data_IF_023052943709
#
_entry.id   IF_023052943709
#
_cell.length_a   1.000
_cell.length_b   1.000
_cell.length_c   1.000
_cell.angle_alpha   90.00
_cell.angle_beta   90.00
_cell.angle_gamma   90.00
#
_symmetry.space_group_name_H-M   'P 1'
#
loop_
_entity.id
_entity.type
_entity.pdbx_description
1 polymer ?
#
# COMPACT_ATOMS: atom_id res chain seq x y z
N UNK A 1 -8.19 -7.07 -16.44
CA UNK A 1 -6.90 -7.02 -16.35
C UNK A 1 -6.05 -6.85 -14.75
N UNK A 2 -6.45 -5.87 -14.10
CA UNK A 2 -6.57 -5.51 -12.68
C UNK A 2 -6.61 -6.75 -11.64
N UNK A 3 -7.90 -7.51 -11.95
CA UNK A 3 -8.15 -9.00 -10.96
C UNK A 3 -7.69 -9.79 -10.67
N UNK A 4 -6.92 -9.86 -11.91
CA UNK A 4 -5.59 -11.27 -11.99
C UNK A 4 -4.08 -11.10 -11.21
N UNK A 5 -4.12 -9.75 -10.88
CA UNK A 5 -3.25 -9.17 -9.74
C UNK A 5 -1.58 -9.55 -10.67
N UNK A 6 -2.04 -9.86 -12.06
CA UNK A 6 -0.29 -9.90 -12.80
C UNK A 6 0.50 -8.78 -12.43
N UNK A 7 0.32 -7.34 -12.26
CA UNK A 7 1.10 -6.62 -11.61
C UNK A 7 2.03 -6.66 -10.52
N UNK A 8 1.45 -7.54 -9.50
CA UNK A 8 2.41 -8.20 -8.26
C UNK A 8 3.51 -8.96 -8.73
N UNK A 9 3.19 -10.13 -9.90
CA UNK A 9 4.09 -10.44 -10.29
C UNK A 9 4.98 -9.98 -11.31
N UNK A 10 4.99 -9.02 -11.96
CA UNK A 10 5.98 -8.25 -12.67
C UNK A 10 6.59 -6.89 -11.77
N UNK A 11 6.51 -6.82 -10.86
CA UNK A 11 6.91 -5.75 -9.65
C UNK A 11 6.43 -4.64 -10.11
N UNK A 12 5.18 -4.30 -10.57
CA UNK A 12 4.54 -3.26 -11.25
C UNK A 12 3.89 -2.15 -9.99
N UNK A 13 3.93 -0.76 -10.24
CA UNK A 13 3.06 0.24 -9.09
C UNK A 13 2.44 0.71 -10.23
N UNK A 14 1.06 0.60 -9.40
CA UNK A 14 -0.11 1.28 -10.09
C UNK A 14 -0.53 2.73 -9.63
N UNK A 15 -0.55 3.19 -10.15
CA UNK A 15 -0.83 4.98 -9.67
C UNK A 15 -2.66 5.43 -10.17
N UNK A 16 -3.52 5.45 -9.12
CA UNK A 16 -4.70 6.15 -9.81
C UNK A 16 -4.50 7.77 -9.55
N UNK A 17 -4.52 7.98 -10.99
CA UNK A 17 -4.57 9.62 -10.80
C UNK A 17 -6.12 10.39 -11.30
N UNK A 18 -6.70 11.65 -11.10
CA UNK A 18 -7.71 11.91 -11.05
C UNK A 18 -8.43 13.00 -9.89
N UNK A 19 -9.32 13.47 -10.05
CA UNK A 19 -10.26 14.34 -9.70
C UNK A 19 -11.15 13.60 -8.36
N UNK A 20 -10.98 14.61 -7.60
CA UNK A 20 -11.68 13.90 -6.23
C UNK A 20 -13.17 13.49 -6.31
N UNK A 21 -13.35 12.16 -5.93
CA UNK A 21 -14.41 11.64 -5.63
C UNK A 21 -14.85 10.63 -6.72
N UNK A 22 -13.78 10.62 -7.78
CA UNK A 22 -13.89 9.51 -8.75
C UNK A 22 -13.81 7.78 -8.81
N UNK A 23 -13.50 7.28 -7.07
CA UNK A 23 -13.54 6.07 -7.19
C UNK A 23 -12.04 5.75 -6.99
N UNK A 24 -10.78 6.50 -6.71
CA UNK A 24 -9.64 5.99 -6.34
C UNK A 24 -9.20 5.41 -5.41
N UNK A 25 -9.37 5.55 -4.28
CA UNK A 25 -9.71 5.25 -3.39
C UNK A 25 -10.60 3.35 -2.95
N UNK A 26 -11.78 3.37 -3.57
CA UNK A 26 -12.83 2.63 -4.18
C UNK A 26 -11.52 1.12 -4.42
N UNK A 27 -11.12 1.56 -5.64
CA UNK A 27 -10.39 1.36 -6.58
C UNK A 27 -9.11 0.40 -5.84
N UNK A 28 -8.48 1.27 -5.22
CA UNK A 28 -7.34 0.40 -4.40
C UNK A 28 -7.78 -0.47 -3.66
N UNK A 29 -8.68 0.25 -2.87
CA UNK A 29 -9.63 -0.88 -1.84
C UNK A 29 -9.49 -2.15 -2.07
N UNK A 30 -10.73 -2.27 -3.08
CA UNK A 30 -11.19 -3.38 -4.15
C UNK A 30 -9.90 -4.54 -4.39
N UNK A 31 -8.90 -4.46 -4.95
CA UNK A 31 -7.19 -4.73 -5.22
C UNK A 31 -7.05 -5.22 -3.83
N UNK A 32 -6.94 -4.29 -2.92
CA UNK A 32 -6.20 -5.13 -2.08
C UNK A 32 -6.78 -6.10 -1.32
N UNK A 33 -8.33 -6.03 -1.04
CA UNK A 33 -9.59 -7.29 -0.54
C UNK A 33 -9.35 -8.40 -1.85
N UNK A 34 -9.02 -8.04 -2.70
CA UNK A 34 -9.20 -9.31 -4.11
C UNK A 34 -7.60 -10.03 -3.50
N UNK A 35 -6.32 -9.06 -3.14
CA UNK A 35 -4.95 -9.61 -2.72
C UNK A 35 -5.24 -10.69 -1.39
N UNK A 36 -5.79 -10.02 -0.48
CA UNK A 36 -5.97 -10.36 0.58
C UNK A 36 -6.92 -12.12 0.57
N UNK A 37 -8.04 -11.76 0.13
CA UNK A 37 -8.45 -13.31 -0.17
C UNK A 37 -7.71 -14.19 -0.84
N UNK A 38 -6.58 -13.93 -1.79
CA UNK A 38 -5.69 -14.93 -2.13
C UNK A 38 -4.58 -14.86 -1.29
N UNK A 39 -4.78 -14.67 -0.07
CA UNK A 39 -3.77 -14.91 0.80
C UNK A 39 -2.50 -14.11 0.43
N UNK A 40 -2.60 -13.24 -0.22
CA UNK A 40 -1.17 -12.08 -0.56
C UNK A 40 -0.94 -10.99 0.81
N UNK A 41 -0.20 -11.58 1.21
CA UNK A 41 0.34 -10.02 2.25
C UNK A 41 -0.06 -8.56 1.91
N UNK A 42 -1.09 -7.99 2.54
CA UNK A 42 -1.74 -6.59 1.73
C UNK A 42 -1.72 -5.86 2.88
N UNK A 43 -1.26 -4.52 3.24
CA UNK A 43 -0.94 -3.83 3.94
C UNK A 43 -1.66 -2.35 3.04
N UNK A 44 -2.41 -1.58 3.98
CA UNK A 44 -2.86 -0.60 3.83
C UNK A 44 -3.01 0.47 4.43
N UNK A 45 -1.95 1.73 4.46
CA UNK A 45 -2.25 3.03 4.79
C UNK A 45 -2.40 3.99 4.80
N UNK A 46 -3.00 5.42 5.03
CA UNK A 46 -3.07 6.83 4.85
C UNK A 46 -1.52 7.35 4.69
N UNK A 47 -1.25 8.08 3.28
CA UNK A 47 -0.20 8.86 3.55
C UNK A 47 0.38 9.43 4.78
N UNK A 48 -0.67 10.27 5.09
CA UNK A 48 -0.34 11.05 6.14
C UNK A 48 0.08 10.27 7.25
N UNK A 49 -0.54 9.03 7.83
CA UNK A 49 -0.04 8.31 8.69
C UNK A 49 1.40 7.45 8.46
N UNK A 50 1.60 6.94 7.26
CA UNK A 50 3.03 6.66 6.58
C UNK A 50 3.80 7.63 7.19
N UNK A 51 3.64 9.05 6.61
CA UNK A 51 4.75 9.85 6.66
C UNK A 51 5.22 10.05 8.40
N UNK A 52 3.82 10.01 9.09
CA UNK A 52 4.27 10.83 10.54
C UNK A 52 5.14 9.58 11.20
N UNK A 53 4.41 8.32 10.56
CA UNK A 53 4.83 7.03 11.69
C UNK A 53 6.62 7.11 11.16
N UNK A 54 6.30 6.81 10.00
CA UNK A 54 8.30 7.39 9.38
C UNK A 54 9.03 8.76 10.72
N UNK A 55 8.48 9.28 10.46
CA UNK A 55 9.30 10.94 10.98
C UNK A 55 9.30 10.50 12.64
N UNK A 56 8.26 9.82 12.96
CA UNK A 56 8.50 9.29 14.65
C UNK A 56 9.42 8.20 14.83
N UNK A 57 9.52 7.63 13.93
CA UNK A 57 10.39 6.74 14.02
C UNK A 57 11.91 6.77 13.76
N UNK A 58 12.14 8.05 13.00
CA UNK A 58 13.35 8.44 12.66
C UNK A 58 13.95 9.03 14.36
N UNK A 59 12.99 10.13 14.79
CA UNK A 59 13.08 10.59 16.52
C UNK A 59 13.27 9.00 16.99
N UNK A 60 13.00 8.14 17.08
CA UNK A 60 13.28 6.89 17.87
C UNK A 60 14.20 6.24 18.00
N UNK A 61 14.73 6.77 16.95
CA UNK A 61 16.35 5.33 16.30
C UNK A 61 15.49 4.13 15.68
N UNK A 62 14.59 4.00 15.37
CA UNK A 62 13.37 2.99 14.69
C UNK A 62 13.48 3.26 13.73
N UNK A 63 14.03 4.06 12.64
CA UNK A 63 13.51 4.30 11.38
C UNK A 63 13.19 2.68 10.66
N UNK A 64 14.54 2.15 10.51
CA UNK A 64 15.10 0.95 9.80
C UNK A 64 13.84 -0.21 10.07
N UNK A 65 13.47 -0.37 11.50
CA UNK A 65 12.74 -1.10 11.81
C UNK A 65 10.97 -1.12 11.00
N UNK A 66 11.00 0.44 10.84
CA UNK A 66 9.60 0.29 10.83
C UNK A 66 9.86 0.29 9.44
N UNK A 67 10.77 0.97 8.46
CA UNK A 67 10.56 0.84 6.66
C UNK A 67 10.60 -1.01 6.55
N UNK A 68 11.08 -1.71 7.52
CA UNK A 68 11.11 -3.55 7.09
C UNK A 68 9.91 -3.90 7.41
N UNK A 69 9.00 -3.29 8.76
CA UNK A 69 7.92 -3.52 8.44
C UNK A 69 6.47 -3.07 7.54
N UNK A 70 6.90 -2.11 6.72
CA UNK A 70 5.99 -1.91 4.96
C UNK A 70 6.52 -2.57 4.36
N UNK A 71 7.69 -2.95 3.98
CA UNK A 71 8.41 -3.90 2.80
C UNK A 71 8.06 -5.11 2.88
N UNK A 72 7.67 -5.63 3.99
CA UNK A 72 7.43 -7.08 4.36
C UNK A 72 5.74 -7.40 3.72
N UNK A 73 5.44 -6.92 3.05
CA UNK A 73 3.74 -6.92 2.37
C UNK A 73 4.47 -6.77 0.99
N UNK A 74 3.70 -7.80 0.78
CA UNK A 74 3.88 -8.17 -0.87
C UNK A 74 3.41 -7.07 -1.73
N UNK A 75 1.77 -6.71 -1.07
CA UNK A 75 1.00 -5.13 -1.44
C UNK A 75 1.26 -4.19 -0.22
N UNK A 76 1.75 -2.97 -0.69
CA UNK A 76 1.45 -1.99 0.20
C UNK A 76 0.65 -0.41 -0.54
N UNK A 77 -0.77 -0.93 -0.01
CA UNK A 77 -1.91 0.14 -0.53
C UNK A 77 -1.73 1.98 0.21
N UNK A 78 -1.35 2.95 -0.50
CA UNK A 78 -1.03 4.00 0.19
C UNK A 78 -2.26 5.01 -0.38
N UNK A 79 -3.26 5.39 0.25
CA UNK A 79 -4.24 6.42 0.24
C UNK A 79 -3.80 7.71 0.71
#
# INVERSE_FOLDING_TARGET
MLCSLKFLENNENIIFLGNSGVGKTHLATSIGIESAKKRISTYFIKCHNLIENLKRAKVENKLEQRIKHYIGYKLLIID
#
